data_IF_263167093324
#
_entry.id   IF_263167093324
#
_cell.length_a   1.000
_cell.length_b   1.000
_cell.length_c   1.000
_cell.angle_alpha   90.00
_cell.angle_beta   90.00
_cell.angle_gamma   90.00
#
_symmetry.space_group_name_H-M   'P 1'
#
loop_
_entity.id
_entity.type
_entity.pdbx_description
1 polymer ?
#
# COMPACT_ATOMS: atom_id res chain seq x y z
N UNK A 1 -15.76 0.96 21.51
CA UNK A 1 -16.12 1.52 20.95
C UNK A 1 -16.13 0.32 19.67
N UNK A 2 -17.85 0.36 19.50
CA UNK A 2 -18.40 -0.69 18.46
C UNK A 2 -17.62 -0.66 16.94
N UNK A 3 -16.65 -1.95 16.45
CA UNK A 3 -16.04 -1.24 15.05
C UNK A 3 -17.50 -1.85 14.33
N UNK A 4 -17.60 -1.08 13.03
CA UNK A 4 -18.76 -1.51 12.43
C UNK A 4 -17.72 -2.03 10.96
N UNK A 5 -18.11 -3.39 10.61
CA UNK A 5 -17.78 -4.25 9.51
C UNK A 5 -18.66 -4.29 8.55
N UNK A 6 -18.49 -3.77 6.81
CA UNK A 6 -19.35 -3.68 6.39
C UNK A 6 -18.72 -3.77 5.20
N UNK A 7 -19.22 -5.05 4.23
CA UNK A 7 -18.67 -5.84 3.18
C UNK A 7 -19.51 -4.89 1.75
N UNK A 8 -18.23 -4.51 0.91
CA UNK A 8 -18.85 -3.40 -0.13
C UNK A 8 -18.63 -3.93 -2.10
N UNK A 9 -19.16 -4.07 -2.18
CA UNK A 9 -18.65 -3.99 -3.78
C UNK A 9 -18.25 -2.49 -4.56
N UNK A 10 -17.05 -2.77 -5.37
CA UNK A 10 -16.25 -1.56 -5.73
C UNK A 10 -16.21 -2.07 -7.28
N UNK A 11 -17.16 -0.62 -7.75
CA UNK A 11 -17.51 -0.95 -9.40
C UNK A 11 -16.21 -0.67 -10.29
N UNK A 12 -15.99 -0.99 -11.02
CA UNK A 12 -14.67 -0.91 -12.06
C UNK A 12 -15.05 -1.54 -13.13
N UNK A 13 -14.66 -0.12 -14.46
CA UNK A 13 -15.15 -0.88 -15.64
C UNK A 13 -16.55 -1.61 -15.86
N UNK A 14 -17.01 -2.70 -16.16
CA UNK A 14 -17.92 -3.55 -16.46
C UNK A 14 -18.27 -4.69 -15.22
N UNK A 15 -16.48 -4.59 -14.27
CA UNK A 15 -16.47 -5.52 -13.74
C UNK A 15 -16.69 -5.43 -12.01
N UNK A 16 -16.72 -5.78 -11.12
CA UNK A 16 -16.73 -5.69 -9.34
C UNK A 16 -15.47 -6.38 -8.64
N UNK A 17 -15.18 -5.32 -7.98
CA UNK A 17 -14.31 -5.98 -7.03
C UNK A 17 -14.47 -6.22 -5.80
N UNK A 18 -14.47 -7.19 -4.62
CA UNK A 18 -15.01 -7.17 -3.31
C UNK A 18 -13.87 -6.40 -2.39
N UNK A 19 -14.89 -5.41 -1.41
CA UNK A 19 -14.04 -4.80 -0.81
C UNK A 19 -14.61 -5.19 0.88
N UNK A 20 -13.70 -4.36 1.99
CA UNK A 20 -14.18 -4.65 3.44
C UNK A 20 -14.28 -2.74 3.78
N UNK A 21 -15.21 -2.46 4.76
CA UNK A 21 -15.19 -1.32 5.00
C UNK A 21 -14.86 -1.74 6.56
N UNK A 22 -13.99 -1.02 7.49
CA UNK A 22 -13.89 -1.29 9.23
C UNK A 22 -13.85 0.43 9.84
N UNK A 23 -15.17 0.87 10.19
CA UNK A 23 -15.60 1.92 10.26
C UNK A 23 -15.94 2.56 11.66
N UNK A 24 -15.43 3.33 12.59
CA UNK A 24 -15.87 4.21 13.38
C UNK A 24 -17.59 5.30 13.48
N UNK A 25 -17.65 5.70 14.09
CA UNK A 25 -18.90 6.88 13.78
C UNK A 25 -18.59 8.24 13.78
N UNK A 26 -17.74 8.58 13.98
CA UNK A 26 -16.98 9.80 13.55
C UNK A 26 -16.08 9.68 12.87
N UNK A 27 -16.12 11.19 11.79
CA UNK A 27 -14.90 11.58 11.15
C UNK A 27 -13.99 11.31 11.31
N UNK A 28 -13.17 10.82 10.66
CA UNK A 28 -11.63 10.04 11.01
C UNK A 28 -10.67 9.57 10.18
N UNK A 29 -9.49 9.50 10.17
CA UNK A 29 -8.22 9.28 8.99
C UNK A 29 -9.16 8.23 8.47
N UNK A 30 -8.78 7.72 7.04
CA UNK A 30 -8.61 7.01 6.10
C UNK A 30 -7.17 6.23 6.15
N UNK A 31 -7.78 4.55 6.29
CA UNK A 31 -6.43 3.81 5.89
C UNK A 31 -6.98 2.80 4.67
N UNK A 32 -6.24 2.64 3.46
CA UNK A 32 -6.41 1.65 2.28
C UNK A 32 -5.15 0.99 2.30
N UNK A 33 -5.54 -0.40 2.07
CA UNK A 33 -4.47 -1.81 2.05
C UNK A 33 -4.88 -2.00 0.55
N UNK A 34 -3.27 -2.64 0.32
CA UNK A 34 -3.05 -2.63 -1.23
C UNK A 34 -2.13 -3.89 -1.07
N UNK A 35 -2.49 -5.51 -1.51
CA UNK A 35 -1.83 -6.40 -1.41
C UNK A 35 -0.94 -6.90 -2.38
N UNK A 36 0.13 -7.59 -2.32
CA UNK A 36 0.90 -8.26 -3.19
C UNK A 36 0.46 -9.27 -4.33
N UNK A 37 1.15 -9.49 -5.29
CA UNK A 37 0.80 -10.11 -6.06
C UNK A 37 0.65 -11.76 -5.45
N UNK A 38 -0.44 -12.20 -6.38
CA UNK A 38 -0.71 -13.17 -5.44
C UNK A 38 -1.41 -13.39 -4.47
N UNK A 39 -1.65 -12.36 -4.20
CA UNK A 39 -1.84 -12.57 -2.27
C UNK A 39 -3.28 -12.52 -2.56
N UNK A 40 -4.58 -11.67 -1.46
CA UNK A 40 -5.36 -11.37 -1.10
C UNK A 40 -5.79 -10.50 -0.13
N UNK A 41 -6.92 -10.01 0.67
CA UNK A 41 -7.05 -8.43 1.63
C UNK A 41 -7.08 -9.82 2.81
N UNK A 42 -7.18 -10.97 2.78
CA UNK A 42 -7.41 -11.44 4.23
C UNK A 42 -6.46 -10.85 5.39
N UNK A 43 -4.95 -11.56 4.67
CA UNK A 43 -3.68 -10.77 5.67
C UNK A 43 -3.82 -9.38 5.92
N UNK A 44 -4.39 -8.21 5.49
CA UNK A 44 -4.53 -7.00 6.00
C UNK A 44 -5.97 -6.77 6.30
N UNK A 45 -6.76 -7.69 6.36
CA UNK A 45 -7.97 -7.73 7.33
C UNK A 45 -7.82 -7.90 8.69
N UNK A 46 -6.54 -8.77 9.19
CA UNK A 46 -6.40 -8.69 10.63
C UNK A 46 -5.71 -7.42 10.99
N UNK A 47 -4.89 -6.85 10.13
CA UNK A 47 -4.25 -5.52 10.39
C UNK A 47 -5.25 -4.27 10.41
N UNK A 48 -5.69 -4.45 9.43
CA UNK A 48 -6.96 -3.66 9.27
C UNK A 48 -7.54 -3.29 10.68
N UNK A 49 -8.26 -4.63 11.38
CA UNK A 49 -9.02 -4.48 12.68
C UNK A 49 -8.45 -3.75 13.69
N UNK A 50 -6.91 -4.34 13.98
CA UNK A 50 -5.95 -3.31 14.83
C UNK A 50 -6.38 -2.05 14.59
N UNK A 51 -6.18 -1.61 12.99
CA UNK A 51 -5.95 0.10 13.09
C UNK A 51 -7.34 0.58 12.89
N UNK A 52 -8.39 -0.21 12.85
CA UNK A 52 -9.58 0.46 13.07
C UNK A 52 -10.43 0.63 14.40
N UNK A 53 -9.71 -0.14 15.46
CA UNK A 53 -9.58 0.15 16.69
C UNK A 53 -9.10 1.37 17.46
N UNK A 54 -8.00 1.72 16.30
CA UNK A 54 -7.32 3.30 16.76
C UNK A 54 -8.01 4.21 16.43
N UNK A 55 -9.59 3.77 15.49
CA UNK A 55 -10.91 4.78 15.31
C UNK A 55 -10.12 5.78 13.44
N UNK A 56 -9.72 4.53 12.88
CA UNK A 56 -9.69 5.27 11.60
C UNK A 56 -10.72 4.19 10.75
N UNK A 57 -10.97 4.77 9.53
CA UNK A 57 -11.56 3.95 8.56
C UNK A 57 -10.59 3.37 7.66
N UNK A 58 -11.30 1.65 7.73
CA UNK A 58 -10.10 0.91 6.93
C UNK A 58 -10.70 0.08 5.22
N UNK A 59 -9.88 0.32 4.35
CA UNK A 59 -10.58 -0.57 3.69
C UNK A 59 -9.27 -1.52 3.45
N UNK A 60 -9.89 -2.58 2.89
CA UNK A 60 -9.10 -3.56 1.87
C UNK A 60 -9.89 -4.26 0.87
N UNK A 61 -9.58 -4.70 -0.32
CA UNK A 61 -9.80 -5.40 -1.14
C UNK A 61 -8.80 -5.98 -2.00
N UNK A 62 -9.66 -6.51 -2.78
CA UNK A 62 -8.92 -7.83 -3.59
C UNK A 62 -8.45 -7.48 -5.41
N UNK A 63 -7.25 -7.32 -5.80
CA UNK A 63 -7.01 -6.56 -6.98
C UNK A 63 -7.62 -7.58 -7.68
N UNK A 64 -8.44 -7.57 -9.01
CA UNK A 64 -8.51 -8.27 -10.32
C UNK A 64 -7.68 -8.97 -10.74
N UNK A 65 -8.16 -10.58 -10.59
CA UNK A 65 -7.41 -11.49 -11.49
C UNK A 65 -6.32 -12.17 -10.44
N UNK A 66 -6.86 -11.82 -8.65
CA UNK A 66 -6.54 -12.46 -7.72
C UNK A 66 -7.65 -13.02 -6.97
N UNK A 67 -7.01 -14.40 -5.85
CA UNK A 67 -7.64 -14.26 -5.42
C UNK A 67 -9.06 -13.07 -4.29
N UNK A 68 -10.64 -14.22 -4.64
CA UNK A 68 -11.91 -12.89 -4.19
C UNK A 68 -11.62 -11.90 -5.42
N UNK A 69 -11.15 -11.63 -6.17
CA UNK A 69 -11.09 -10.62 -7.40
C UNK A 69 -12.41 -10.76 -8.36
N UNK A 70 -12.38 -10.21 -9.30
CA UNK A 70 -13.27 -10.34 -10.53
C UNK A 70 -12.33 -11.79 -11.61
N UNK A 71 -13.68 -12.03 -11.73
CA UNK A 71 -13.69 -13.33 -12.56
C UNK A 71 -11.87 -13.38 -13.73
N UNK A 72 -11.76 -12.39 -14.02
CA UNK A 72 -10.19 -11.77 -15.08
C UNK A 72 -8.93 -13.16 -14.58
N UNK A 73 -8.33 -14.02 -15.11
CA UNK A 73 -7.50 -14.72 -14.98
C UNK A 73 -6.08 -14.06 -14.68
N UNK A 74 -5.90 -14.08 -13.52
CA UNK A 74 -4.22 -13.20 -13.44
C UNK A 74 -3.01 -13.32 -14.10
N UNK A 75 -3.11 -14.30 -15.20
CA UNK A 75 -2.49 -14.20 -16.67
C UNK A 75 -3.06 -13.11 -17.55
N UNK A 76 -3.79 -12.62 -17.53
CA UNK A 76 -4.47 -11.28 -17.88
C UNK A 76 -4.06 -10.34 -17.70
N UNK A 77 -4.06 -10.12 -16.80
CA UNK A 77 -3.87 -8.96 -15.43
C UNK A 77 -2.62 -7.56 -15.84
N UNK A 78 -2.81 -6.38 -16.26
CA UNK A 78 -1.69 -5.65 -16.47
C UNK A 78 -1.73 -5.04 -15.30
N UNK A 79 -0.19 -4.02 -15.25
CA UNK A 79 0.07 -3.07 -13.68
C UNK A 79 -1.08 -1.89 -13.85
N UNK A 80 -1.46 -1.70 -15.21
CA UNK A 80 -2.51 -0.36 -15.71
C UNK A 80 -3.90 -0.88 -15.13
N UNK A 81 -4.35 -1.85 -15.01
CA UNK A 81 -5.51 -3.01 -15.19
C UNK A 81 -5.55 -2.71 -13.00
N UNK A 82 -4.96 -3.41 -12.55
CA UNK A 82 -4.37 -3.29 -11.06
C UNK A 82 -4.59 -1.84 -10.60
N UNK A 83 -3.61 -0.92 -11.72
CA UNK A 83 -3.78 0.67 -10.49
C UNK A 83 -5.10 1.87 -10.99
N UNK A 84 -5.86 0.83 -11.73
CA UNK A 84 -7.27 1.22 -11.75
C UNK A 84 -7.99 0.75 -10.59
N UNK A 85 -7.96 -0.60 -10.62
CA UNK A 85 -8.83 -0.98 -9.19
C UNK A 85 -8.17 -0.63 -8.12
N UNK A 86 -6.96 -0.01 -7.98
CA UNK A 86 -6.32 0.72 -6.53
C UNK A 86 -7.30 2.20 -6.56
N UNK A 87 -7.55 2.90 -7.59
CA UNK A 87 -7.99 3.75 -8.14
C UNK A 87 -9.36 3.75 -7.59
N UNK A 88 -10.12 2.83 -8.08
CA UNK A 88 -11.87 2.95 -7.79
C UNK A 88 -11.25 2.13 -6.21
N UNK A 89 -11.08 1.76 -5.43
CA UNK A 89 -10.80 1.71 -4.27
C UNK A 89 -10.34 2.77 -3.23
N UNK A 90 -9.59 3.42 -3.41
CA UNK A 90 -9.28 5.45 -3.19
C UNK A 90 -10.57 5.87 -2.94
N UNK A 91 -11.07 5.61 -4.60
CA UNK A 91 -12.64 7.00 -4.85
C UNK A 91 -13.25 6.27 -3.81
N UNK A 92 -13.97 4.97 -3.93
CA UNK A 92 -14.56 4.19 -2.92
C UNK A 92 -14.40 4.96 -1.25
N UNK A 93 -13.17 4.82 -1.20
CA UNK A 93 -12.72 5.19 0.33
C UNK A 93 -13.49 6.22 0.69
N UNK A 94 -13.08 7.51 -0.23
CA UNK A 94 -12.80 8.86 0.06
C UNK A 94 -14.73 8.70 -0.02
N UNK A 95 -15.59 7.96 -0.63
CA UNK A 95 -16.68 8.32 -0.53
C UNK A 95 -17.62 7.51 0.84
N UNK A 96 -16.77 7.37 2.04
CA UNK A 96 -17.21 6.98 3.17
C UNK A 96 -17.75 7.98 3.68
N UNK A 97 -18.84 8.31 4.66
CA UNK A 97 -19.46 9.56 4.98
C UNK A 97 -18.46 9.70 6.13
N UNK A 98 -18.04 8.29 7.40
CA UNK A 98 -17.35 9.10 8.43
C UNK A 98 -15.57 9.88 8.05
N UNK A 99 -15.15 9.81 6.52
CA UNK A 99 -13.45 9.87 6.44
C UNK A 99 -13.24 11.41 6.82
N UNK A 100 -12.32 11.86 7.09
CA UNK A 100 -11.61 12.65 6.72
C UNK A 100 -10.97 12.93 5.69
N UNK A 101 -11.05 13.27 4.58
CA UNK A 101 -10.72 13.08 3.49
C UNK A 101 -8.75 13.86 2.94
N UNK A 102 -8.75 14.45 4.33
CA UNK A 102 -7.35 14.87 4.72
C UNK A 102 -6.22 14.23 4.92
N UNK A 103 -6.95 13.32 5.85
CA UNK A 103 -6.14 12.28 6.63
C UNK A 103 -6.16 10.87 6.18
N UNK A 104 -5.40 10.77 5.10
CA UNK A 104 -5.02 9.26 4.13
C UNK A 104 -4.34 8.95 4.17
N UNK A 105 -4.01 7.35 5.08
CA UNK A 105 -2.77 6.38 4.52
C UNK A 105 -3.25 5.92 3.70
N UNK A 106 -2.28 5.33 2.71
CA UNK A 106 -2.32 4.20 1.96
C UNK A 106 -0.85 3.41 2.16
N UNK A 107 -1.45 1.82 2.81
CA UNK A 107 -0.45 0.57 2.89
C UNK A 107 -0.27 -0.24 1.87
N UNK A 108 0.91 -0.46 1.19
CA UNK A 108 1.14 -1.66 0.02
C UNK A 108 2.38 -2.26 0.67
N UNK A 109 1.58 -3.66 0.04
CA UNK A 109 3.04 -4.19 0.27
C UNK A 109 3.63 -5.05 -0.94
N UNK A 110 4.65 -5.07 -1.01
CA UNK A 110 5.50 -5.79 -2.41
C UNK A 110 4.79 -5.26 -4.08
N UNK A 111 3.91 -5.63 -4.93
CA UNK A 111 3.28 -4.94 -5.76
C UNK A 111 2.45 -4.21 -5.09
N UNK A 112 1.84 -4.60 -4.10
CA UNK A 112 0.86 -3.68 -3.87
C UNK A 112 1.49 -1.99 -3.28
N UNK A 113 2.46 -2.05 -3.33
CA UNK A 113 3.57 -1.60 -2.63
C UNK A 113 3.56 -0.17 -4.01
N UNK A 114 4.45 -1.10 -4.75
CA UNK A 114 4.69 -0.24 -6.47
C UNK A 114 3.07 0.87 -7.07
N UNK A 115 2.26 0.07 -7.14
CA UNK A 115 1.36 0.67 -6.89
C UNK A 115 0.86 1.42 -6.33
N UNK A 116 1.01 1.37 -4.77
CA UNK A 116 0.10 2.23 -3.60
C UNK A 116 1.31 3.79 -3.95
N UNK A 117 3.05 3.62 -4.53
CA UNK A 117 3.63 4.58 -4.53
C UNK A 117 3.26 5.31 -5.74
N UNK A 118 2.85 4.75 -6.69
CA UNK A 118 2.32 5.53 -8.42
C UNK A 118 0.95 6.25 -8.10
N UNK A 119 0.09 5.64 -6.87
CA UNK A 119 -1.05 6.71 -6.74
C UNK A 119 -0.61 7.83 -5.91
N UNK A 120 0.21 7.64 -4.81
CA UNK A 120 0.02 9.57 -4.71
C UNK A 120 0.83 10.07 -5.42
N UNK A 121 0.89 10.50 -6.68
CA UNK A 121 0.78 10.80 -7.89
C UNK A 121 -0.51 11.51 -8.25
N UNK A 122 -1.10 10.76 -8.19
CA UNK A 122 -2.91 10.64 -8.52
C UNK A 122 -3.92 10.80 -8.10
N UNK A 123 -3.94 10.95 -6.60
CA UNK A 123 -4.69 11.52 -5.38
C UNK A 123 -3.68 11.61 -4.42
N UNK A 124 -4.63 12.68 -3.56
CA UNK A 124 -4.44 12.86 -2.43
C UNK A 124 -3.97 11.69 -1.45
N UNK A 125 -3.07 11.81 -0.79
CA UNK A 125 -2.25 10.59 0.20
C UNK A 125 -1.22 11.56 1.20
N UNK A 126 -1.59 11.43 2.58
CA UNK A 126 -0.76 12.26 3.19
C UNK A 126 0.34 11.26 4.34
N UNK A 127 0.14 9.69 4.24
CA UNK A 127 1.06 8.94 4.72
C UNK A 127 0.78 7.83 3.94
N UNK A 128 2.20 7.03 3.25
CA UNK A 128 2.87 6.02 2.41
C UNK A 128 3.42 5.30 3.49
N UNK A 129 3.40 3.96 3.73
CA UNK A 129 3.09 2.74 4.26
C UNK A 129 3.41 1.84 3.43
N UNK A 130 4.96 1.26 2.90
CA UNK A 130 5.11 0.54 2.03
C UNK A 130 6.15 -0.62 2.85
N UNK A 131 5.96 -1.94 2.72
CA UNK A 131 6.36 -2.92 3.13
C UNK A 131 7.31 -3.60 1.78
N UNK A 132 8.31 -4.12 1.79
CA UNK A 132 9.35 -4.72 0.74
C UNK A 132 8.33 -4.21 -0.81
N UNK A 133 8.47 -2.62 -1.27
CA UNK A 133 8.02 -2.44 -2.70
C UNK A 133 8.78 -2.87 -3.61
N UNK A 134 8.14 -3.52 -4.16
CA UNK A 134 8.78 -4.11 -5.83
C UNK A 134 8.93 -2.97 -6.83
N UNK A 135 9.53 -3.13 -7.70
CA UNK A 135 10.08 -2.25 -8.84
C UNK A 135 9.75 -2.97 -10.20
N UNK A 136 9.41 -2.16 -11.20
CA UNK A 136 8.94 -2.81 -12.52
C UNK A 136 9.51 -1.89 -13.44
N UNK A 137 10.13 -2.44 -14.69
CA UNK A 137 10.10 -1.58 -15.74
C UNK A 137 8.71 -0.37 -16.21
N UNK A 138 9.32 0.97 -16.62
CA UNK A 138 7.71 1.22 -17.18
C UNK A 138 7.25 0.71 -19.12
N UNK A 139 8.20 0.57 -19.28
CA UNK A 139 8.36 0.04 -21.06
C UNK A 139 7.38 -1.33 -21.05
N UNK A 140 7.23 -1.88 -20.06
CA UNK A 140 6.50 -3.28 -19.86
C UNK A 140 5.14 -2.86 -19.12
N UNK A 141 4.58 -2.31 -19.21
CA UNK A 141 3.45 -1.21 -18.65
C UNK A 141 2.22 -2.14 -18.65
N UNK A 142 2.31 -2.45 -20.27
CA UNK A 142 0.90 -3.23 -20.18
C UNK A 142 1.31 -4.83 -20.69
N UNK A 143 2.36 -4.98 -20.29
CA UNK A 143 2.47 -6.89 -20.78
C UNK A 143 2.20 -7.31 -18.99
N UNK A 144 0.95 -8.48 -19.21
CA UNK A 144 0.68 -9.18 -17.98
C UNK A 144 1.83 -9.42 -17.45
N UNK A 145 1.67 -9.04 -15.75
CA UNK A 145 2.90 -9.35 -15.04
C UNK A 145 3.86 -11.26 -15.04
N UNK A 146 2.53 -11.75 -15.23
CA UNK A 146 3.31 -13.00 -15.88
C UNK A 146 4.25 -13.78 -16.71
N UNK A 147 3.90 -12.47 -17.83
CA UNK A 147 4.65 -12.76 -19.21
C UNK A 147 5.97 -11.96 -18.77
N UNK A 148 6.26 -11.35 -17.73
CA UNK A 148 7.66 -10.67 -17.60
C UNK A 148 8.51 -11.43 -17.36
N UNK A 149 9.77 -11.38 -18.16
CA UNK A 149 11.11 -12.05 -17.66
C UNK A 149 11.29 -11.83 -16.40
N UNK A 150 11.95 -13.12 -15.50
CA UNK A 150 11.88 -13.07 -14.29
C UNK A 150 13.56 -13.00 -14.19
N UNK A 151 14.42 -13.31 -15.02
CA UNK A 151 15.83 -12.92 -15.00
C UNK A 151 15.85 -11.12 -15.17
N UNK A 152 15.60 -10.53 -16.06
CA UNK A 152 15.50 -9.13 -16.25
C UNK A 152 15.39 -8.69 -15.33
N UNK A 153 14.07 -8.84 -14.71
CA UNK A 153 13.28 -8.18 -13.69
C UNK A 153 14.09 -8.71 -12.09
N UNK A 154 14.96 -9.57 -12.02
CA UNK A 154 16.02 -9.63 -11.16
C UNK A 154 16.92 -9.00 -11.15
N UNK A 155 17.52 -8.55 -12.38
CA UNK A 155 18.62 -7.84 -12.75
C UNK A 155 18.50 -6.51 -12.64
N UNK A 156 17.02 -5.93 -12.61
CA UNK A 156 16.82 -4.68 -12.48
C UNK A 156 16.58 -4.18 -10.97
N UNK A 157 15.87 -5.23 -10.37
CA UNK A 157 15.56 -5.15 -8.74
C UNK A 157 17.07 -4.86 -8.33
N UNK A 158 18.59 -5.66 -8.92
CA UNK A 158 19.41 -6.00 -8.24
C UNK A 158 20.62 -4.73 -7.83
N UNK A 159 19.95 -3.61 -8.52
CA UNK A 159 20.61 -2.28 -8.52
C UNK A 159 19.80 -1.22 -8.33
N UNK A 160 20.90 -0.11 -8.00
CA UNK A 160 20.05 1.23 -7.76
C UNK A 160 19.31 2.03 -9.38
N UNK A 161 18.07 2.08 -9.38
CA UNK A 161 17.22 2.75 -9.88
C UNK A 161 16.62 4.09 -9.89
N UNK A 162 16.79 5.01 -10.99
CA UNK A 162 16.55 6.45 -10.51
C UNK A 162 15.39 6.94 -10.37
N UNK A 163 15.00 7.64 -9.48
CA UNK A 163 13.41 8.69 -9.15
C UNK A 163 13.18 8.91 -11.16
N UNK A 164 13.79 9.60 -11.75
CA UNK A 164 13.66 9.69 -13.23
C UNK A 164 13.45 8.69 -14.11
N UNK A 165 14.12 7.60 -13.94
CA UNK A 165 13.63 6.31 -14.81
C UNK A 165 12.65 5.22 -14.53
N UNK A 166 11.91 5.58 -13.47
CA UNK A 166 10.47 4.61 -12.87
C UNK A 166 9.77 5.40 -12.21
N UNK A 167 8.27 5.54 -12.11
CA UNK A 167 7.34 6.24 -12.60
C UNK A 167 6.61 6.40 -11.09
N UNK A 168 6.98 4.57 -10.15
CA UNK A 168 6.54 4.61 -8.96
C UNK A 168 7.42 5.38 -7.58
N UNK A 169 9.20 5.07 -8.70
CA UNK A 169 10.32 6.12 -7.65
C UNK A 169 10.46 7.71 -7.65
N UNK A 170 9.59 7.89 -9.29
CA UNK A 170 9.04 9.72 -9.84
C UNK A 170 7.85 9.99 -8.58
N UNK A 171 6.84 9.20 -8.10
CA UNK A 171 5.98 9.66 -7.29
C UNK A 171 6.46 10.11 -6.35
N UNK A 172 7.22 9.16 -5.34
CA UNK A 172 8.35 8.93 -4.59
C UNK A 172 9.10 10.63 -4.31
N UNK A 173 9.46 10.75 -5.23
CA UNK A 173 10.29 11.88 -5.45
C UNK A 173 9.70 13.22 -5.41
N UNK A 174 8.50 13.11 -5.49
CA UNK A 174 7.33 14.56 -5.54
C UNK A 174 6.29 14.40 -3.98
N UNK A 175 6.74 13.31 -3.42
CA UNK A 175 5.90 12.94 -2.33
C UNK A 175 6.34 14.00 -1.79
N UNK A 176 5.13 14.52 -0.37
CA UNK A 176 5.53 15.86 0.65
C UNK A 176 5.29 15.37 2.10
N UNK A 177 4.25 14.18 2.12
CA UNK A 177 4.08 13.24 3.55
C UNK A 177 4.67 12.36 4.04
N UNK A 178 4.41 12.05 5.08
CA UNK A 178 4.96 11.15 5.77
C UNK A 178 5.12 9.68 5.28
N UNK A 179 6.40 8.81 5.24
CA UNK A 179 6.55 7.47 4.82
C UNK A 179 7.29 6.69 5.38
N UNK A 180 6.66 5.28 5.49
CA UNK A 180 7.01 4.16 6.31
C UNK A 180 7.86 3.38 5.22
N UNK A 181 8.95 3.09 5.66
CA UNK A 181 9.62 2.01 4.41
C UNK A 181 10.11 0.91 5.37
N UNK A 182 9.51 -0.25 4.85
CA UNK A 182 9.89 -1.92 5.67
C UNK A 182 10.62 -2.26 4.89
N UNK A 183 11.44 -2.97 5.48
CA UNK A 183 12.56 -4.00 4.64
C UNK A 183 12.37 -5.41 5.29
N UNK A 184 12.46 -6.55 4.52
CA UNK A 184 12.84 -7.89 5.20
C UNK A 184 14.16 -8.21 4.77
N UNK A 185 14.87 -8.62 5.70
CA UNK A 185 16.29 -8.18 5.86
C UNK A 185 16.91 -10.03 4.93
N UNK A 186 15.88 -10.85 4.70
CA UNK A 186 16.51 -11.77 3.81
C UNK A 186 15.19 -12.28 2.41
N UNK A 187 14.63 -11.27 2.40
CA UNK A 187 14.01 -10.91 0.94
C UNK A 187 14.67 -11.45 -0.22
N UNK A 188 14.36 -12.51 -1.29
CA UNK A 188 14.90 -12.99 -2.33
C UNK A 188 14.00 -12.19 -3.56
N UNK A 189 12.82 -11.27 -3.53
CA UNK A 189 12.28 -11.06 -4.73
C UNK A 189 12.22 -9.51 -4.50
N UNK A 190 12.87 -8.95 -3.36
CA UNK A 190 13.03 -7.27 -3.39
C UNK A 190 13.99 -7.68 -2.68
N UNK A 191 15.34 -7.42 -3.49
CA UNK A 191 16.46 -6.74 -3.11
C UNK A 191 16.68 -5.76 -1.93
N UNK A 192 17.55 -5.31 -1.39
CA UNK A 192 17.90 -4.17 -0.87
C UNK A 192 18.40 -2.84 -1.42
N UNK A 193 18.88 -3.29 -2.83
CA UNK A 193 19.11 -2.34 -3.65
C UNK A 193 17.53 -1.38 -4.62
N UNK A 194 16.73 -2.65 -4.08
CA UNK A 194 15.07 -1.86 -4.38
C UNK A 194 15.01 -1.09 -3.32
N UNK A 195 14.72 -1.33 -2.37
CA UNK A 195 14.88 -0.92 -0.90
C UNK A 195 15.20 0.52 -0.84
N UNK A 196 16.90 0.86 -1.10
CA UNK A 196 17.62 1.65 -1.27
C UNK A 196 16.98 3.14 -2.40
N UNK A 197 16.37 2.22 -3.74
CA UNK A 197 15.73 3.10 -4.54
C UNK A 197 14.72 3.90 -4.27
N UNK A 198 13.73 3.13 -3.26
CA UNK A 198 12.93 3.53 -3.11
C UNK A 198 13.12 4.84 -1.60
N UNK A 199 14.08 4.10 -0.85
CA UNK A 199 14.69 5.62 -0.11
C UNK A 199 15.32 6.61 -0.26
N UNK A 200 16.29 6.37 -1.58
CA UNK A 200 16.79 7.55 -2.47
C UNK A 200 15.90 8.43 -3.12
N UNK A 201 14.68 8.16 -3.07
CA UNK A 201 13.61 8.84 -4.04
C UNK A 201 12.89 9.73 -3.02
N UNK A 202 12.57 9.31 -1.64
CA UNK A 202 11.93 9.97 -0.67
C UNK A 202 12.55 11.06 -0.14
N UNK A 203 13.15 12.33 -0.83
CA UNK A 203 13.87 12.65 -0.34
C UNK A 203 13.06 13.70 -0.03
N UNK A 204 12.09 14.35 -0.41
CA UNK A 204 10.94 15.82 -0.35
C UNK A 204 10.19 15.45 0.71
N UNK A 205 9.75 14.23 1.33
CA UNK A 205 8.85 13.64 2.21
C UNK A 205 9.24 14.68 3.57
N UNK A 206 8.02 14.79 4.64
CA UNK A 206 7.96 15.63 5.38
C UNK A 206 8.68 14.58 6.80
N UNK A 207 8.56 13.41 6.50
CA UNK A 207 9.11 12.26 7.01
C UNK A 207 9.59 10.59 6.94
N UNK A 208 10.77 10.43 7.22
CA UNK A 208 10.97 8.91 6.20
C UNK A 208 11.75 7.88 7.26
N UNK A 209 10.17 7.47 8.17
CA UNK A 209 10.72 5.86 8.92
C UNK A 209 11.39 4.47 8.24
N UNK A 210 12.43 4.06 8.05
CA UNK A 210 12.91 2.79 7.27
C UNK A 210 13.43 2.08 8.48
N UNK A 211 12.69 0.65 8.50
CA UNK A 211 12.50 -0.29 9.34
C UNK A 211 13.14 -1.70 9.10
N UNK A 212 13.76 -2.28 9.55
CA UNK A 212 14.69 -4.01 8.86
C UNK A 212 14.00 -4.55 9.98
N UNK A 213 12.97 -5.74 9.24
CA UNK A 213 12.81 -7.13 10.21
C UNK A 213 13.68 -8.04 9.98
N UNK A 214 14.23 -7.88 10.94
CA UNK A 214 15.35 -9.00 10.97
C UNK A 214 15.01 -10.37 10.96
N UNK A 215 15.73 -11.09 10.23
CA UNK A 215 15.42 -12.58 9.73
C UNK A 215 14.02 -12.89 8.73
N UNK A 216 13.50 -11.97 8.53
CA UNK A 216 12.27 -11.66 7.49
C UNK A 216 12.39 -12.20 6.36
N UNK A 217 11.22 -13.04 6.13
CA UNK A 217 11.61 -13.47 4.00
C UNK A 217 10.52 -12.63 3.57
N UNK A 218 10.13 -12.43 2.20
CA UNK A 218 9.44 -11.68 1.72
C UNK A 218 7.89 -12.00 2.03
N UNK A 219 7.56 -13.06 2.37
CA UNK A 219 6.66 -13.63 2.66
C UNK A 219 5.42 -12.64 4.10
N UNK A 220 6.73 -13.10 5.36
CA UNK A 220 6.47 -13.11 6.57
C UNK A 220 6.24 -14.66 7.15
N UNK A 221 7.39 -15.38 6.60
CA UNK A 221 6.78 -16.47 6.69
C UNK A 221 6.44 -17.25 7.97
N UNK A 222 7.24 -16.55 9.14
CA UNK A 222 7.38 -17.14 10.38
C UNK A 222 6.56 -15.59 11.48
N UNK A 223 5.35 -16.45 12.24
CA UNK A 223 4.36 -15.83 12.72
C UNK A 223 5.28 -14.51 13.73
N UNK A 224 6.34 -14.76 14.26
CA UNK A 224 7.44 -13.41 14.71
C UNK A 224 7.41 -12.41 13.76
N UNK A 225 7.91 -12.76 12.64
CA UNK A 225 8.17 -11.44 11.82
C UNK A 225 6.34 -10.80 11.02
N UNK A 226 5.27 -11.57 11.38
CA UNK A 226 4.08 -10.84 10.92
C UNK A 226 3.68 -10.10 11.65
N UNK A 227 3.90 -10.95 13.30
CA UNK A 227 3.67 -9.66 14.68
C UNK A 227 4.48 -8.61 14.51
N UNK A 228 5.76 -8.49 14.29
CA UNK A 228 6.96 -7.33 14.27
C UNK A 228 6.26 -6.31 12.77
N UNK A 229 6.14 -6.28 11.85
CA UNK A 229 5.52 -5.57 10.59
C UNK A 229 4.25 -5.16 11.29
N UNK A 230 3.38 -6.68 11.95
CA UNK A 230 1.91 -5.60 12.18
C UNK A 230 2.26 -4.05 13.64
N UNK A 231 2.68 -4.79 14.52
CA UNK A 231 3.52 -3.68 15.72
C UNK A 231 4.12 -2.56 14.97
N UNK A 232 4.96 -2.33 14.05
CA UNK A 232 6.07 -1.70 13.27
C UNK A 232 4.59 -0.45 12.62
N UNK A 233 3.85 -0.99 12.27
CA UNK A 233 2.68 -0.40 10.94
C UNK A 233 1.66 0.43 12.04
N UNK A 234 1.42 -0.45 12.74
CA UNK A 234 0.10 0.10 13.67
C UNK A 234 0.62 1.17 14.64
N UNK A 235 1.74 1.11 15.21
CA UNK A 235 2.80 2.43 15.74
C UNK A 235 2.98 3.40 15.21
N UNK A 236 3.51 3.48 14.00
CA UNK A 236 3.35 4.23 13.14
C UNK A 236 1.90 4.83 12.69
N UNK A 237 0.85 4.02 12.00
CA UNK A 237 -0.07 4.70 12.12
C UNK A 237 -0.53 5.40 12.84
N UNK A 238 -0.37 5.02 14.29
CA UNK A 238 -1.10 5.38 15.71
C UNK A 238 -0.48 7.22 15.97
N UNK A 239 1.07 7.23 15.60
CA UNK A 239 2.30 8.19 15.67
C UNK A 239 1.29 9.62 14.53
N UNK A 240 0.95 8.58 13.55
CA UNK A 240 0.20 9.77 12.28
C UNK A 240 -0.74 10.26 13.15
N UNK A 241 -1.90 9.37 13.15
CA UNK A 241 -3.47 9.93 13.97
C UNK A 241 -3.33 10.34 14.48
N UNK A 242 -2.36 10.36 16.42
CA UNK A 242 -2.23 11.57 17.22
C UNK A 242 -1.50 12.41 16.76
N UNK A 243 -0.43 12.27 16.44
CA UNK A 243 -0.24 13.85 15.42
C UNK A 243 -1.35 14.83 14.83
N UNK A 244 -1.81 14.29 14.03
CA UNK A 244 -2.99 14.86 13.11
C UNK A 244 -4.06 15.25 14.34
N UNK A 245 -4.58 14.73 15.33
CA UNK A 245 -5.31 15.32 16.44
C UNK A 245 -5.29 16.54 16.89
N UNK A 246 -3.52 16.05 17.28
CA UNK A 246 -2.92 17.22 18.09
C UNK A 246 -3.28 18.50 17.07
N UNK A 247 -2.48 18.84 15.80
CA UNK A 247 -2.50 19.95 15.30
C UNK A 247 -3.81 20.41 15.19
N UNK A 248 -4.83 19.63 14.92
CA UNK A 248 -5.98 20.50 14.69
C UNK A 248 -5.98 20.95 16.40
N UNK A 249 -6.09 20.39 17.61
CA UNK A 249 -6.61 21.37 18.65
C UNK A 249 -5.63 22.64 18.86
N UNK A 250 -4.17 22.35 18.49
CA UNK A 250 -3.79 23.73 18.44
C UNK A 250 -4.03 24.63 17.33
N UNK A 251 -4.84 24.56 16.41
CA UNK A 251 -5.56 25.07 15.64
C UNK A 251 -6.82 25.93 15.53
N UNK A 252 -7.29 25.72 16.64
CA UNK A 252 -8.76 25.99 17.01
C UNK A 252 -8.78 27.16 18.50
#
# INVERSE_FOLDING_TARGET
MTDRSESIQIDIDDEQMSGTFLSPKSKVPGVLFVHGWGGSQERDLERAKGIAGLGCVCLTFDLRGHTGGTGIPLTRVTREDNLRDLLAAYDRLLAHPALDTSAIAVVGTSYGGYLASILTSLRPVRWLALRVPALYRDDQWHTPKRDLDKLDLRDYRSTLVRADSNRALHACSQFTGDVLLVESETDVYVPHATIMSYRAACQQTHSLTHRIIDGADHALSEPVSQQAYTSILVDWITEMVVGERLSIIQSS
#
